data_IF_974127885068
#
_entry.id   IF_974127885068
#
_cell.length_a   1.000
_cell.length_b   1.000
_cell.length_c   1.000
_cell.angle_alpha   90.00
_cell.angle_beta   90.00
_cell.angle_gamma   90.00
#
_symmetry.space_group_name_H-M   'P 1'
#
loop_
_entity.id
_entity.type
_entity.pdbx_description
1 polymer ?
#
# COMPACT_ATOMS: atom_id res chain seq x y z
N UNK A 1 -16.29 2.89 -4.26
CA UNK A 1 -15.57 2.85 -3.34
C UNK A 1 -16.07 1.49 -2.66
N UNK A 2 -14.55 0.92 -2.24
CA UNK A 2 -14.40 -0.33 -1.43
C UNK A 2 -15.36 -0.45 -0.27
N UNK A 3 -16.15 -1.71 0.05
CA UNK A 3 -17.28 -2.10 0.72
C UNK A 3 -16.45 -3.26 1.72
N UNK A 4 -16.12 -3.18 2.89
CA UNK A 4 -15.71 -4.09 4.04
C UNK A 4 -15.32 -5.75 3.09
N UNK A 5 -16.60 -6.06 3.23
CA UNK A 5 -16.30 -7.77 2.33
C UNK A 5 -17.64 -8.10 1.54
N UNK A 6 -17.96 -8.75 0.59
CA UNK A 6 -19.42 -8.90 0.12
C UNK A 6 -19.71 -10.33 1.22
N UNK A 7 -20.92 -9.83 1.13
CA UNK A 7 -22.03 -11.40 2.04
C UNK A 7 -22.23 -12.51 1.22
N UNK A 8 -22.21 -12.54 0.27
CA UNK A 8 -22.28 -13.12 -0.35
C UNK A 8 -21.02 -14.20 -1.05
N UNK A 9 -19.81 -14.20 -0.66
CA UNK A 9 -18.44 -14.78 -0.31
C UNK A 9 -18.11 -15.23 0.42
N UNK A 10 -17.10 -16.17 0.90
CA UNK A 10 -16.23 -16.88 2.20
C UNK A 10 -15.45 -16.26 2.36
N UNK A 11 -15.02 -15.51 3.34
CA UNK A 11 -13.80 -14.74 3.83
C UNK A 11 -13.05 -15.29 5.11
N UNK A 12 -11.82 -15.33 5.06
CA UNK A 12 -11.04 -15.86 6.91
C UNK A 12 -11.22 -15.01 7.43
N UNK A 13 -11.32 -15.61 8.93
CA UNK A 13 -11.59 -14.67 9.98
C UNK A 13 -10.66 -13.72 10.16
N UNK A 14 -10.83 -12.22 10.48
CA UNK A 14 -9.73 -11.40 10.53
C UNK A 14 -8.56 -11.79 11.69
N UNK A 15 -7.31 -11.37 10.55
CA UNK A 15 -6.37 -11.34 11.47
C UNK A 15 -5.58 -9.98 11.75
N UNK A 16 -5.73 -9.57 12.89
CA UNK A 16 -5.66 -8.07 13.27
C UNK A 16 -4.48 -7.64 14.47
N UNK A 17 -3.73 -6.66 14.25
CA UNK A 17 -2.81 -6.06 14.90
C UNK A 17 -2.99 -4.88 15.11
N UNK A 18 -2.67 -4.60 16.62
CA UNK A 18 -2.60 -3.20 17.02
C UNK A 18 -1.10 -2.21 17.44
N UNK A 19 -0.59 -1.48 17.83
CA UNK A 19 0.42 -0.75 18.29
C UNK A 19 -0.39 0.63 18.17
N UNK A 20 0.97 0.81 19.12
CA UNK A 20 0.73 2.40 19.44
C UNK A 20 2.04 2.99 18.66
N UNK A 21 1.72 4.61 17.78
CA UNK A 21 2.82 4.89 17.50
C UNK A 21 2.82 7.07 18.11
N UNK A 22 4.32 7.19 18.10
CA UNK A 22 4.53 8.29 18.51
C UNK A 22 4.92 9.15 17.54
N UNK A 23 3.60 9.52 17.11
CA UNK A 23 3.49 10.64 15.81
C UNK A 23 2.31 11.16 16.20
N UNK A 24 1.97 12.65 15.13
CA UNK A 24 0.64 12.73 14.84
C UNK A 24 0.02 11.77 14.00
N UNK A 25 -0.89 11.30 14.29
CA UNK A 25 -2.18 10.45 12.75
C UNK A 25 -2.39 10.93 11.51
N UNK A 26 -1.75 12.17 11.36
CA UNK A 26 -2.04 13.11 9.97
C UNK A 26 -0.84 12.09 9.43
N UNK A 27 0.51 11.78 9.92
CA UNK A 27 1.19 11.04 9.20
C UNK A 27 1.15 9.94 8.08
N UNK A 28 0.01 9.05 8.94
CA UNK A 28 0.00 8.15 8.22
C UNK A 28 -1.42 8.64 7.00
N UNK A 29 -2.30 9.54 6.95
CA UNK A 29 -2.89 9.52 5.95
C UNK A 29 -2.47 10.39 4.77
N UNK A 30 -1.35 11.28 4.95
CA UNK A 30 -0.57 11.38 4.25
C UNK A 30 0.20 10.49 2.94
N UNK A 31 0.39 8.68 3.18
CA UNK A 31 0.62 7.86 2.36
C UNK A 31 -0.30 7.73 1.47
N UNK A 32 -1.31 8.02 1.39
CA UNK A 32 -2.79 8.48 0.38
C UNK A 32 -2.09 8.73 -0.86
N UNK A 33 -1.49 9.79 -0.81
CA UNK A 33 -0.59 10.12 -2.45
C UNK A 33 0.42 10.01 -2.36
N UNK A 34 1.12 9.29 -1.80
CA UNK A 34 2.51 8.81 -2.02
C UNK A 34 2.97 7.72 -2.80
N UNK A 35 2.76 8.27 -3.90
CA UNK A 35 3.40 6.99 -4.94
C UNK A 35 4.73 6.54 -5.21
N UNK A 36 6.06 7.01 -4.96
CA UNK A 36 6.88 6.40 -4.43
C UNK A 36 7.44 5.99 -3.78
N UNK A 37 6.55 5.60 -2.72
CA UNK A 37 7.12 4.86 -1.47
C UNK A 37 6.93 3.51 -1.97
N UNK A 38 5.87 3.21 -2.68
CA UNK A 38 5.44 1.80 -3.00
C UNK A 38 6.75 0.86 -4.05
N UNK A 39 8.01 1.78 -4.33
CA UNK A 39 9.05 0.96 -4.85
C UNK A 39 10.14 1.05 -3.73
N UNK A 40 10.31 2.28 -2.89
CA UNK A 40 11.38 2.21 -2.06
C UNK A 40 10.79 1.41 -1.03
N UNK A 41 9.60 1.43 -0.01
CA UNK A 41 9.02 0.79 0.91
C UNK A 41 8.37 -0.50 0.38
N UNK A 42 7.40 -0.86 -0.70
CA UNK A 42 6.78 -2.10 -1.08
C UNK A 42 7.68 -2.74 -1.88
N UNK A 43 8.75 -2.53 -2.59
CA UNK A 43 9.48 -3.33 -3.35
C UNK A 43 8.32 -3.30 -4.74
N UNK A 44 7.46 -2.47 -5.10
CA UNK A 44 7.16 -2.64 -6.18
C UNK A 44 7.46 -1.52 -7.51
N UNK A 45 7.12 -1.64 -8.35
CA UNK A 45 6.73 -0.25 -9.77
C UNK A 45 5.26 0.03 -9.33
N UNK A 46 5.10 1.04 -9.15
CA UNK A 46 3.88 1.78 -9.59
C UNK A 46 3.65 1.82 -10.69
N UNK A 47 2.81 1.32 -11.46
CA UNK A 47 2.06 1.38 -12.99
C UNK A 47 0.75 1.66 -13.13
N UNK A 48 -0.01 2.30 -11.85
CA UNK A 48 -0.82 3.11 -12.29
C UNK A 48 -1.42 3.85 -10.79
N UNK A 49 -0.92 5.30 -10.42
CA UNK A 49 -1.95 5.67 -9.72
C UNK A 49 -2.46 6.81 -9.72
N UNK A 50 -3.67 7.06 -9.20
CA UNK A 50 -4.78 7.76 -9.06
C UNK A 50 -5.44 8.07 -7.51
N UNK A 51 -6.11 9.85 -7.37
CA UNK A 51 -6.21 10.20 -6.13
C UNK A 51 -7.74 10.42 -6.83
N UNK A 52 -8.36 10.28 -5.54
CA UNK A 52 -10.30 10.80 -5.81
C UNK A 52 -9.93 11.64 -4.28
N UNK A 53 -10.65 12.46 -3.99
CA UNK A 53 -11.20 12.87 -2.84
C UNK A 53 -12.33 13.58 -3.12
N UNK A 54 -13.56 13.24 -2.27
CA UNK A 54 -15.06 13.97 -2.61
C UNK A 54 -15.85 13.33 -1.36
N UNK A 55 -16.44 14.78 -0.51
CA UNK A 55 -17.09 14.62 0.27
C UNK A 55 -15.90 14.43 2.09
N UNK A 56 -16.47 13.23 2.44
CA UNK A 56 -15.69 13.04 3.70
C UNK A 56 -15.04 11.11 3.32
N UNK A 57 -14.52 11.01 2.16
CA UNK A 57 -14.14 10.25 1.40
C UNK A 57 -12.69 10.46 0.57
N UNK A 58 -11.31 9.86 0.78
CA UNK A 58 -10.82 9.53 0.04
C UNK A 58 -9.88 8.78 -0.25
N UNK A 59 -9.80 8.64 -1.95
CA UNK A 59 -8.97 7.20 -2.18
C UNK A 59 -8.09 6.98 -3.04
N UNK A 60 -7.06 5.98 -3.25
CA UNK A 60 -6.08 5.71 -4.16
C UNK A 60 -6.80 4.54 -4.72
N UNK A 61 -6.37 4.81 -6.05
CA UNK A 61 -5.97 3.65 -6.69
C UNK A 61 -4.73 3.38 -7.20
N UNK A 62 -4.25 2.23 -7.27
CA UNK A 62 -3.12 1.58 -7.53
C UNK A 62 -2.79 0.50 -8.26
N UNK A 63 -2.07 0.24 -9.13
CA UNK A 63 -1.77 -0.83 -9.45
C UNK A 63 -0.27 -1.29 -10.04
N UNK A 64 0.40 -2.53 -9.80
CA UNK A 64 2.02 -2.48 -9.90
C UNK A 64 2.10 -3.98 -9.93
N UNK A 65 3.65 -3.87 -9.90
CA UNK A 65 4.19 -5.06 -10.10
C UNK A 65 5.60 -5.33 -9.41
N UNK A 66 5.47 -6.76 -9.26
CA UNK A 66 7.32 -6.88 -7.75
C UNK A 66 8.10 -6.56 -8.40
N UNK A 67 9.39 -6.16 -7.66
CA UNK A 67 11.13 -6.06 -8.47
C UNK A 67 11.15 -7.66 -8.24
N UNK A 68 11.51 -7.68 -9.64
CA UNK A 68 12.74 -9.10 -9.46
C UNK A 68 14.26 -8.98 -8.70
N UNK A 69 14.32 -7.74 -8.46
CA UNK A 69 15.47 -7.62 -7.73
C UNK A 69 15.98 -8.00 -6.17
N UNK A 70 14.47 -7.90 -5.37
CA UNK A 70 13.68 -8.29 -4.34
C UNK A 70 13.46 -9.86 -3.89
N UNK A 71 12.58 -10.14 -4.84
CA UNK A 71 11.93 -11.69 -5.15
C UNK A 71 12.38 -13.08 -6.04
N UNK A 72 13.50 -13.53 -5.70
CA UNK A 72 13.60 -14.54 -7.34
C UNK A 72 12.10 -15.83 -7.03
N UNK A 73 11.96 -15.77 -8.47
CA UNK A 73 11.12 -16.99 -8.44
C UNK A 73 11.84 -18.22 -8.85
N UNK A 74 12.28 -19.46 -7.79
CA UNK A 74 12.92 -20.29 -8.68
C UNK A 74 11.97 -21.52 -8.25
N UNK A 75 11.18 -21.72 -7.84
CA UNK A 75 9.98 -22.95 -7.94
C UNK A 75 9.15 -22.72 -8.91
N UNK A 76 9.39 -23.96 -9.79
CA UNK A 76 7.95 -23.67 -11.30
C UNK A 76 6.88 -24.57 -10.95
N UNK A 77 6.75 -25.12 -9.67
CA UNK A 77 5.69 -25.54 -8.93
C UNK A 77 4.75 -24.60 -8.30
N UNK A 78 5.13 -23.38 -7.83
CA UNK A 78 4.44 -22.47 -7.41
C UNK A 78 3.88 -21.44 -8.42
N UNK A 79 3.05 -21.01 -8.32
CA UNK A 79 2.39 -20.03 -9.18
C UNK A 79 2.82 -18.94 -9.06
N UNK A 80 3.22 -17.89 -10.53
CA UNK A 80 4.39 -16.70 -10.16
C UNK A 80 3.04 -15.75 -9.69
N UNK A 81 3.46 -14.37 -8.79
CA UNK A 81 2.54 -13.62 -8.85
C UNK A 81 3.19 -12.24 -9.98
N UNK A 82 1.73 -11.80 -10.72
CA UNK A 82 2.76 -11.24 -11.43
C UNK A 82 2.09 -9.89 -11.82
N UNK A 83 1.49 -8.95 -10.67
CA UNK A 83 0.86 -7.70 -10.41
C UNK A 83 0.01 -7.80 -9.75
N UNK A 84 0.00 -6.97 -8.99
CA UNK A 84 -1.44 -6.42 -8.01
C UNK A 84 -2.20 -4.90 -8.30
N UNK A 85 -3.32 -5.18 -7.83
CA UNK A 85 -4.12 -3.95 -7.98
C UNK A 85 -4.80 -3.51 -6.10
N UNK A 86 -4.94 -3.00 -6.21
CA UNK A 86 -5.52 -1.72 -4.60
C UNK A 86 -6.79 -0.49 -4.99
N UNK A 87 -7.87 -0.94 -4.77
CA UNK A 87 -8.45 0.58 -4.05
C UNK A 87 -8.37 0.67 -2.64
N UNK A 88 -7.68 1.70 -2.67
CA UNK A 88 -7.74 1.86 -0.55
C UNK A 88 -8.75 3.07 -0.44
N UNK A 89 -9.79 3.53 0.27
CA UNK A 89 -10.34 4.45 0.75
C UNK A 89 -10.62 4.89 2.37
N UNK A 90 -10.07 6.03 2.57
CA UNK A 90 -10.60 6.55 4.08
C UNK A 90 -11.72 6.85 3.64
N UNK A 91 -12.73 6.53 4.94
CA UNK A 91 -14.18 6.26 4.81
C UNK A 91 -14.27 7.71 6.47
N UNK A 92 -13.83 9.13 6.34
CA UNK A 92 -13.63 9.81 7.27
C UNK A 92 -12.52 9.85 7.74
N UNK A 93 -11.88 10.50 8.81
CA UNK A 93 -10.63 10.70 8.93
C UNK A 93 -9.65 9.70 9.15
N UNK A 94 -10.32 7.94 9.83
CA UNK A 94 -9.51 7.31 10.53
C UNK A 94 -9.55 6.11 10.14
N UNK A 95 -10.53 5.67 9.13
CA UNK A 95 -10.76 4.22 8.73
C UNK A 95 -10.37 3.91 7.55
N UNK A 96 -9.73 3.56 6.68
CA UNK A 96 -9.06 3.11 5.95
C UNK A 96 -10.20 1.55 5.53
N UNK A 97 -10.42 1.36 4.13
CA UNK A 97 -10.58 0.11 3.86
C UNK A 97 -10.06 0.07 2.09
N UNK A 98 -9.12 -0.96 1.90
CA UNK A 98 -8.27 -1.29 1.42
C UNK A 98 -8.70 -2.42 0.30
N UNK A 99 -8.98 -2.83 -0.86
CA UNK A 99 -9.62 -3.72 -1.47
C UNK A 99 -8.44 -4.39 -2.60
N UNK A 100 -8.04 -5.47 -2.09
CA UNK A 100 -6.47 -5.58 -2.91
C UNK A 100 -6.89 -6.73 -3.84
N UNK A 101 -6.42 -6.89 -5.33
CA UNK A 101 -6.30 -8.13 -5.59
C UNK A 101 -4.94 -8.49 -6.19
N UNK A 102 -4.23 -9.60 -5.90
CA UNK A 102 -3.24 -9.87 -6.15
C UNK A 102 -3.39 -11.42 -7.56
N UNK A 103 -2.72 -10.39 -8.85
CA UNK A 103 -2.80 -11.55 -10.11
C UNK A 103 -1.19 -12.76 -10.02
N UNK A 104 -1.76 -14.01 -9.80
CA UNK A 104 -1.38 -14.86 -9.66
C UNK A 104 -1.19 -15.88 -11.38
N UNK A 105 -0.39 -16.29 -11.90
CA UNK A 105 -0.23 -16.92 -12.80
C UNK A 105 -1.54 -18.34 -12.94
N UNK A 106 -2.63 -18.29 -13.87
CA UNK A 106 -3.90 -18.93 -13.23
C UNK A 106 -4.73 -18.33 -12.71
N UNK A 107 -4.73 -17.44 -11.82
CA UNK A 107 -6.07 -17.40 -10.76
C UNK A 107 -5.48 -15.92 -10.15
N UNK A 108 -6.47 -14.76 -9.55
CA UNK A 108 -6.52 -13.71 -8.87
C UNK A 108 -6.91 -14.31 -7.12
N UNK A 109 -6.21 -13.81 -6.18
CA UNK A 109 -6.17 -13.75 -4.67
C UNK A 109 -6.86 -12.58 -4.32
N UNK A 110 -8.27 -12.33 -3.53
CA UNK A 110 -8.88 -11.06 -3.41
C UNK A 110 -8.61 -11.20 -1.39
N UNK A 111 -8.53 -10.08 -1.59
CA UNK A 111 -8.34 -9.51 0.20
C UNK A 111 -8.48 -8.06 0.64
N UNK A 112 -9.02 -8.36 1.58
CA UNK A 112 -9.09 -6.83 2.16
C UNK A 112 -8.06 -6.55 3.24
N UNK A 113 -7.83 -5.26 3.07
CA UNK A 113 -6.52 -4.77 4.50
C UNK A 113 -7.75 -3.26 4.86
N UNK A 114 -7.76 -3.54 6.58
CA UNK A 114 -8.32 -1.92 7.35
C UNK A 114 -7.04 -1.77 7.61
N UNK A 115 -7.16 -0.48 7.45
CA UNK A 115 -5.36 0.45 7.89
C UNK A 115 -6.45 1.34 8.52
N UNK A 116 -6.65 1.63 9.80
CA UNK A 116 -7.69 2.32 10.84
C UNK A 116 -6.70 2.81 12.15
N UNK A 117 -6.88 4.14 12.95
CA UNK A 117 -6.34 4.57 14.15
C UNK A 117 -7.23 5.09 14.57
N UNK A 118 -7.18 5.72 15.98
CA UNK A 118 -7.49 6.68 16.90
C UNK A 118 -6.64 7.29 17.78
N UNK A 119 -6.45 8.53 17.69
CA UNK A 119 -5.54 9.46 18.44
C UNK A 119 -5.24 9.30 20.01
N UNK A 120 -4.45 8.67 20.61
CA UNK A 120 -4.58 9.05 22.23
C UNK A 120 -4.13 10.50 22.72
N UNK A 121 -3.09 11.10 21.87
CA UNK A 121 -2.72 12.45 22.49
C UNK A 121 -2.86 13.17 20.70
N UNK A 122 -2.05 14.28 20.82
CA UNK A 122 -1.92 15.09 19.69
C UNK A 122 -0.47 14.54 19.09
N UNK A 123 0.04 13.59 19.87
CA UNK A 123 1.68 13.17 19.17
C UNK A 123 1.81 11.75 19.59
N UNK A 124 0.55 10.89 19.66
CA UNK A 124 0.51 9.70 19.45
C UNK A 124 -1.23 9.21 19.09
N UNK A 125 -1.20 7.66 18.46
CA UNK A 125 -2.20 6.90 17.94
C UNK A 125 -2.03 5.70 18.48
N UNK A 126 -3.18 4.68 18.32
CA UNK A 126 -3.55 3.55 17.93
C UNK A 126 -3.60 3.44 16.76
N UNK A 127 -2.65 2.32 16.37
CA UNK A 127 -2.51 2.09 14.62
C UNK A 127 -3.06 0.65 15.26
N UNK A 128 -4.29 0.05 13.86
CA UNK A 128 -4.95 -1.10 13.91
C UNK A 128 -5.00 -1.46 12.53
N UNK A 129 -4.76 -2.85 12.20
CA UNK A 129 -4.79 -3.07 11.03
C UNK A 129 -5.01 -4.33 10.64
N UNK A 130 -5.70 -4.97 10.13
CA UNK A 130 -6.77 -6.56 9.63
C UNK A 130 -6.45 -7.28 8.49
N UNK A 131 -6.21 -8.15 8.29
CA UNK A 131 -6.18 -8.69 6.39
C UNK A 131 -7.56 -9.64 6.97
N UNK A 132 -7.79 -9.90 5.66
CA UNK A 132 -9.09 -10.92 5.26
C UNK A 132 -8.39 -11.69 3.70
N UNK A 133 -8.82 -13.03 4.20
CA UNK A 133 -8.71 -12.77 2.40
C UNK A 133 -9.72 -14.01 2.00
N UNK A 134 -10.44 -13.69 0.28
CA UNK A 134 -11.33 -14.08 0.12
C UNK A 134 -11.40 -15.63 -0.62
N UNK A 135 -11.96 -16.64 0.16
CA UNK A 135 -11.72 -18.12 -0.40
C UNK A 135 -12.04 -18.69 -1.63
N UNK A 136 -11.63 -19.30 -2.34
CA UNK A 136 -11.77 -19.66 -3.74
C UNK A 136 -11.44 -20.89 -4.19
N UNK A 137 -12.94 -21.25 -4.83
CA UNK A 137 -12.31 -22.69 -5.11
C UNK A 137 -10.92 -22.85 -6.71
N UNK A 138 -10.62 -21.77 -7.07
CA UNK A 138 -9.33 -21.42 -8.66
C UNK A 138 -8.40 -21.86 -7.26
N UNK A 139 -8.20 -21.56 -6.21
CA UNK A 139 -7.29 -22.09 -5.33
C UNK A 139 -7.01 -23.91 -5.22
N UNK A 140 -6.11 -24.37 -5.59
CA UNK A 140 -6.04 -25.95 -5.13
C UNK A 140 -6.22 -26.25 -3.51
N UNK A 141 -7.50 -26.90 -3.13
CA UNK A 141 -7.54 -27.33 -1.83
C UNK A 141 -6.34 -27.50 -0.91
N UNK A 142 -5.42 -28.38 -1.20
CA UNK A 142 -4.57 -29.22 -0.68
C UNK A 142 -3.21 -27.16 -0.01
N UNK A 143 -3.40 -26.24 -1.24
CA UNK A 143 -2.66 -25.38 -0.91
C UNK A 143 -3.29 -23.77 -0.64
N UNK A 144 -5.21 -24.04 -0.32
CA UNK A 144 -5.46 -22.91 0.41
C UNK A 144 -5.70 -22.40 1.65
N UNK A 145 -5.42 -22.96 2.56
CA UNK A 145 -5.08 -22.30 3.78
C UNK A 145 -3.74 -22.14 3.65
N UNK A 146 -2.58 -22.47 3.28
CA UNK A 146 -1.06 -22.58 3.31
C UNK A 146 -0.88 -20.72 2.56
N UNK A 147 -1.48 -20.68 1.18
CA UNK A 147 -1.75 -19.52 0.68
C UNK A 147 -2.22 -18.19 1.11
N UNK A 148 -2.89 -18.45 2.02
CA UNK A 148 -3.66 -17.62 2.64
C UNK A 148 -3.14 -16.95 3.89
N UNK A 149 -2.51 -18.10 4.98
CA UNK A 149 -1.03 -17.86 5.59
C UNK A 149 -0.03 -16.89 5.45
N UNK A 150 0.51 -17.43 4.07
CA UNK A 150 1.50 -16.72 3.00
C UNK A 150 0.73 -15.07 2.75
N UNK A 151 -0.06 -15.24 2.30
CA UNK A 151 -0.59 -13.44 1.66
C UNK A 151 -1.06 -12.94 2.88
N UNK A 152 -1.83 -13.57 4.05
CA UNK A 152 -1.23 -12.47 5.07
C UNK A 152 -0.15 -12.25 6.29
N UNK A 153 0.77 -12.76 6.02
CA UNK A 153 1.98 -12.61 6.10
C UNK A 153 2.65 -11.42 5.49
N UNK A 154 2.88 -12.08 3.83
CA UNK A 154 2.97 -10.72 2.83
C UNK A 154 2.51 -9.57 2.94
N UNK A 155 1.14 -9.08 3.25
CA UNK A 155 0.04 -8.24 3.29
C UNK A 155 0.89 -7.45 4.65
N UNK A 156 0.93 -8.16 5.63
CA UNK A 156 1.61 -8.02 7.20
C UNK A 156 2.72 -7.28 6.91
N UNK A 157 3.87 -7.92 6.30
CA UNK A 157 5.28 -7.79 6.26
C UNK A 157 5.14 -6.18 5.58
N UNK A 158 4.55 -6.07 4.63
CA UNK A 158 4.38 -4.70 4.04
C UNK A 158 3.79 -3.83 4.91
N UNK A 159 2.92 -4.28 5.00
CA UNK A 159 2.38 -2.86 6.28
C UNK A 159 3.32 -2.54 7.53
N UNK A 160 4.07 -3.37 7.68
CA UNK A 160 5.00 -3.42 8.94
C UNK A 160 6.19 -2.27 8.54
N UNK A 161 6.51 -2.25 7.13
CA UNK A 161 7.50 -1.49 6.01
C UNK A 161 6.77 -0.26 6.54
N UNK A 162 5.89 0.43 6.14
CA UNK A 162 5.13 1.50 6.77
C UNK A 162 5.51 1.47 8.34
N UNK A 163 5.28 1.07 9.11
CA UNK A 163 5.34 1.06 10.48
C UNK A 163 6.53 1.86 10.99
N UNK A 164 7.78 1.29 10.34
CA UNK A 164 9.35 1.76 10.44
C UNK A 164 9.33 3.00 10.02
N UNK A 165 8.74 2.87 9.12
CA UNK A 165 8.87 5.08 8.47
C UNK A 165 8.00 5.66 9.63
N UNK A 166 7.07 5.43 9.47
CA UNK A 166 6.08 6.21 10.90
C UNK A 166 6.92 6.38 12.20
N UNK A 167 7.81 5.25 12.75
CA UNK A 167 8.21 5.36 14.11
C UNK A 167 9.60 6.59 13.63
N UNK A 168 10.30 6.49 12.86
CA UNK A 168 11.33 7.06 12.44
C UNK A 168 11.08 8.54 11.42
N UNK A 169 10.04 9.12 11.84
CA UNK A 169 9.69 10.46 10.37
C UNK A 169 9.43 11.57 11.48
N UNK A 170 8.91 12.51 11.12
CA UNK A 170 8.83 14.03 11.85
C UNK A 170 7.71 14.17 10.62
N UNK A 171 6.96 14.97 11.49
CA UNK A 171 5.47 15.96 10.46
C UNK A 171 6.15 16.95 9.93
N UNK A 172 5.91 17.30 8.76
CA UNK A 172 6.55 18.69 7.87
C UNK A 172 5.32 18.96 7.26
N UNK A 173 5.28 20.15 8.15
CA UNK A 173 3.74 21.03 7.36
C UNK A 173 4.19 21.55 6.36
N UNK A 174 5.30 22.05 5.82
CA UNK A 174 5.36 22.77 4.34
C UNK A 174 6.79 21.86 3.33
N UNK A 175 6.23 20.39 3.38
CA UNK A 175 6.71 19.70 2.46
C UNK A 175 6.95 20.41 1.03
N UNK A 176 8.45 19.78 1.03
CA UNK A 176 9.21 20.19 -0.56
C UNK A 176 8.84 19.22 -1.51
N UNK A 177 7.58 19.90 -2.45
CA UNK A 177 7.16 18.66 -3.65
C UNK A 177 7.90 18.78 -5.22
N UNK A 178 7.84 17.29 -5.45
CA UNK A 178 8.34 17.25 -7.13
C UNK A 178 7.25 16.89 -7.91
N UNK A 179 7.58 17.07 -9.08
CA UNK A 179 6.36 16.60 -10.18
C UNK A 179 5.75 15.60 -10.13
N UNK A 180 6.75 14.48 -9.67
CA UNK A 180 6.19 13.29 -9.59
C UNK A 180 5.40 12.84 -8.06
N UNK A 181 5.22 13.99 -6.63
CA UNK A 181 4.58 13.70 -5.85
C UNK A 181 2.81 14.14 -6.23
N UNK A 182 2.47 12.97 -5.04
CA UNK A 182 0.65 12.76 -5.39
C UNK A 182 0.45 14.22 -4.65
N UNK A 183 -0.96 14.91 -5.23
CA UNK A 183 -1.82 15.93 -4.65
C UNK A 183 -2.21 15.80 -2.81
N UNK A 184 -0.29 15.98 -2.10
CA UNK A 184 -0.58 16.10 -0.78
C UNK A 184 -1.21 17.73 -0.13
N UNK A 185 -1.04 18.40 -0.64
CA UNK A 185 -1.87 19.95 -0.33
C UNK A 185 -3.46 19.83 -0.30
N UNK A 186 -3.83 18.96 -1.36
CA UNK A 186 -5.26 19.07 -1.85
C UNK A 186 -5.63 17.61 -0.67
N UNK A 187 -4.89 16.59 -0.30
CA UNK A 187 -4.99 15.73 0.38
C UNK A 187 -5.37 16.67 1.82
N UNK A 188 -4.31 16.86 2.03
CA UNK A 188 -4.32 18.16 3.61
C UNK A 188 -5.70 18.82 3.85
N UNK A 189 -5.82 19.54 2.69
CA UNK A 189 -7.37 20.33 2.75
C UNK A 189 -8.32 19.83 2.63
N UNK A 190 -8.59 18.10 2.34
CA UNK A 190 -9.96 17.74 2.35
C UNK A 190 -9.82 17.03 3.70
N UNK A 191 -8.52 16.94 4.51
CA UNK A 191 -8.53 16.35 5.65
C UNK A 191 -8.54 17.42 6.70
N UNK A 192 -8.57 19.04 6.46
CA UNK A 192 -8.97 19.92 6.99
C UNK A 192 -10.04 19.71 7.56
N UNK A 193 -10.86 19.30 6.96
CA UNK A 193 -12.63 19.24 7.41
C UNK A 193 -13.49 18.64 8.67
N UNK A 194 -11.81 17.93 8.76
CA UNK A 194 -12.16 16.96 10.50
C UNK A 194 -12.01 17.34 11.31
N UNK A 195 -11.31 18.80 11.55
CA UNK A 195 -10.82 19.92 12.35
C UNK A 195 -11.49 21.29 12.48
N UNK A 196 -12.57 21.64 11.80
CA UNK A 196 -13.32 22.71 11.90
C UNK A 196 -14.57 22.35 12.06
N UNK A 197 -15.52 23.41 12.79
CA UNK A 197 -16.95 23.15 13.09
C UNK A 197 -17.65 23.24 12.00
N UNK A 198 -18.39 22.13 11.54
CA UNK A 198 -19.08 21.47 10.44
C UNK A 198 -19.64 22.66 9.74
N UNK A 199 -20.27 23.85 10.29
CA UNK A 199 -20.54 24.93 9.38
C UNK A 199 -19.47 25.87 9.05
N UNK A 200 -18.14 25.79 9.42
CA UNK A 200 -16.92 26.03 8.31
C UNK A 200 -16.89 25.45 7.34
N UNK A 201 -16.59 23.77 7.33
CA UNK A 201 -16.28 23.17 6.06
C UNK A 201 -16.42 24.39 4.66
N UNK A 202 -15.66 24.28 4.08
CA UNK A 202 -16.18 24.88 2.70
C UNK A 202 -15.81 24.02 1.04
N UNK A 203 -16.42 24.64 0.18
CA UNK A 203 -16.49 23.64 -0.75
C UNK A 203 -14.62 23.25 -1.40
N UNK A 204 -13.96 23.96 -1.04
CA UNK A 204 -12.72 22.98 -1.21
C UNK A 204 -11.97 22.45 -0.69
N UNK A 205 -12.92 21.75 0.39
CA UNK A 205 -12.43 20.55 1.50
C UNK A 205 -13.25 19.64 0.68
N UNK A 206 -14.35 19.53 0.01
CA UNK A 206 -15.14 18.39 -0.11
C UNK A 206 -15.91 18.45 -1.23
N UNK A 207 -15.39 19.62 -2.34
CA UNK A 207 -15.81 19.34 -3.99
C UNK A 207 -14.70 18.42 -4.54
N UNK A 208 -15.46 17.25 -5.58
CA UNK A 208 -14.75 16.18 -6.11
C UNK A 208 -13.15 16.79 -6.60
N UNK A 209 -12.28 16.23 -5.96
CA UNK A 209 -10.82 16.28 -6.94
C UNK A 209 -10.19 15.33 -7.56
N UNK A 210 -9.76 15.04 -8.54
CA UNK A 210 -9.11 14.03 -9.44
C UNK A 210 -7.87 14.24 -9.84
N UNK A 211 -6.70 13.51 -9.35
CA UNK A 211 -5.52 13.51 -9.69
C UNK A 211 -5.04 12.04 -9.96
N UNK A 212 -4.75 12.20 -11.24
CA UNK A 212 -3.79 10.69 -11.58
C UNK A 212 -2.39 11.09 -12.01
N UNK A 213 -1.54 10.15 -11.57
CA UNK A 213 -0.05 10.80 -11.55
C UNK A 213 0.20 9.73 -13.15
N UNK A 214 1.46 10.62 -13.98
CA UNK A 214 1.92 9.61 -15.05
C UNK A 214 3.46 9.07 -14.46
N UNK A 215 2.94 7.68 -14.10
CA UNK A 215 4.43 6.86 -13.90
C UNK A 215 5.07 6.36 -14.12
N UNK A 216 5.50 7.11 -16.02
CA UNK A 216 6.33 6.62 -17.08
C UNK A 216 7.34 6.94 -16.68
N UNK A 217 8.25 7.53 -16.26
CA UNK A 217 9.00 8.23 -16.48
C UNK A 217 9.57 8.09 -14.75
N UNK A 218 9.12 7.81 -13.64
CA UNK A 218 9.49 7.03 -12.61
C UNK A 218 10.00 6.04 -12.77
N UNK A 219 8.62 4.90 -12.90
CA UNK A 219 9.18 3.49 -13.27
C UNK A 219 10.13 3.09 -14.67
N UNK A 220 10.19 4.13 -15.53
CA UNK A 220 11.87 3.73 -16.14
C UNK A 220 12.85 3.95 -15.29
N UNK A 221 13.11 4.84 -14.77
CA UNK A 221 14.34 5.45 -13.71
C UNK A 221 14.67 4.04 -12.79
N UNK A 222 13.45 3.77 -12.48
CA UNK A 222 13.65 2.35 -10.96
C UNK A 222 14.10 1.27 -11.92
N UNK A 223 13.58 0.73 -13.11
CA UNK A 223 13.67 -0.15 -14.31
C UNK A 223 14.96 -0.57 -14.39
N UNK A 224 15.39 0.53 -14.54
CA UNK A 224 17.51 0.67 -14.83
C UNK A 224 17.70 0.63 -13.64
N UNK A 225 17.57 1.17 -12.44
CA UNK A 225 18.14 1.30 -11.23
C UNK A 225 18.03 -0.53 -10.69
N UNK A 226 16.81 -1.15 -10.78
CA UNK A 226 16.69 -2.64 -10.56
C UNK A 226 17.83 -3.39 -11.76
N UNK A 227 17.82 -3.22 -13.13
CA UNK A 227 18.75 -3.89 -13.87
C UNK A 227 19.70 -3.62 -13.84
N UNK A 228 20.18 -2.73 -13.05
CA UNK A 228 21.69 -2.37 -12.04
C UNK A 228 21.95 -3.41 -11.22
N UNK A 229 21.29 -2.98 -10.06
CA UNK A 229 20.76 -4.25 -8.95
C UNK A 229 21.25 -5.49 -8.88
N UNK A 230 20.76 -5.99 -10.31
CA UNK A 230 20.71 -7.68 -10.78
C UNK A 230 22.29 -7.99 -11.53
N UNK A 231 22.96 -6.54 -12.32
CA UNK A 231 24.22 -6.98 -12.66
C UNK A 231 25.08 -7.03 -11.84
N UNK A 232 25.11 -6.10 -10.72
CA UNK A 232 25.88 -6.21 -9.33
C UNK A 232 26.10 -7.34 -8.82
N UNK A 233 24.34 -8.03 -8.61
CA UNK A 233 24.91 -8.91 -7.57
C UNK A 233 25.47 -10.49 -8.98
N UNK A 234 24.95 -10.32 -9.65
CA UNK A 234 25.25 -11.60 -10.95
C UNK A 234 26.67 -11.45 -11.12
N UNK A 235 27.39 -9.91 -10.72
CA UNK A 235 29.21 -10.22 -10.77
C UNK A 235 29.61 -10.88 -9.34
N UNK A 236 28.90 -10.36 -8.15
CA UNK A 236 29.27 -10.70 -6.76
C UNK A 236 29.54 -12.18 -6.64
N UNK A 237 27.97 -12.68 -7.38
CA UNK A 237 28.11 -14.05 -7.36
C UNK A 237 29.23 -14.71 -7.99
N UNK A 238 29.60 -14.69 -9.37
CA UNK A 238 30.89 -14.54 -10.38
C UNK A 238 31.97 -15.23 -9.34
N UNK A 239 32.47 -13.59 -8.72
CA UNK A 239 33.45 -13.13 -8.21
C UNK A 239 33.52 -14.14 -6.98
N UNK A 240 32.81 -14.91 -5.74
CA UNK A 240 32.49 -15.57 -4.61
C UNK A 240 33.12 -16.77 -5.76
N UNK A 241 32.40 -17.45 -6.40
CA UNK A 241 32.61 -18.68 -6.84
C UNK A 241 34.28 -18.88 -7.82
N UNK A 242 34.84 -18.25 -7.92
CA UNK A 242 36.57 -18.03 -8.76
C UNK A 242 36.93 -17.79 -7.45
N UNK A 243 36.40 -17.52 -6.37
CA UNK A 243 37.49 -17.46 -4.99
C UNK A 243 37.48 -18.77 -4.06
N UNK A 244 36.45 -19.67 -4.81
CA UNK A 244 36.17 -20.69 -3.64
C UNK A 244 36.52 -21.94 -4.87
N UNK A 245 37.52 -21.91 -5.97
CA UNK A 245 37.82 -23.06 -6.47
C UNK A 245 39.12 -23.25 -6.06
#
# INVERSE_FOLDING_TARGET
IPAMRSGDAEWTDWQWKSLVIDTNCREIVDNVVDMAHFFYVHYSFPTYFKNIFEGHVAIQEQAGVGRDDITEWTDPDVPKLVGHGSIAAYHGPSFMIDDLVYHYEGYDVESVLINCHYPISANQFVLMYGISVKKTDKVPAEMADQLVDAMIGYIGVGFEQDIEIWKNKTRIENPLLTNEDGPVYQLRRWYEQFYVDVADITPDMVDRFEFELDTTKPVEAWKAEVAENLKLRGAKLAGAAETSA
#
